data_IF_277048354154
#
_entry.id   IF_277048354154
#
_cell.length_a   1.000
_cell.length_b   1.000
_cell.length_c   1.000
_cell.angle_alpha   90.00
_cell.angle_beta   90.00
_cell.angle_gamma   90.00
#
_symmetry.space_group_name_H-M   'P 1'
#
loop_
_entity.id
_entity.type
_entity.pdbx_description
1 polymer ?
#
# COMPACT_ATOMS: atom_id res chain seq x y z
N UNK A 1 27.78 21.57 9.35
CA UNK A 1 27.77 22.65 10.32
C UNK A 1 27.86 24.21 9.34
N UNK A 2 26.55 23.77 8.02
CA UNK A 2 26.11 24.66 7.26
C UNK A 2 24.56 25.16 7.36
N UNK A 3 23.91 24.05 8.54
CA UNK A 3 22.25 24.50 8.39
C UNK A 3 22.12 25.75 9.54
N UNK A 4 23.53 26.17 10.64
CA UNK A 4 22.91 26.95 11.60
C UNK A 4 23.34 28.54 11.14
N UNK A 5 24.39 28.86 10.00
CA UNK A 5 24.21 30.09 9.74
C UNK A 5 23.60 30.80 8.36
N UNK A 6 22.56 30.19 7.88
CA UNK A 6 21.56 30.85 7.54
C UNK A 6 20.43 31.61 8.40
N UNK A 7 20.01 31.51 9.72
CA UNK A 7 18.98 31.26 10.42
C UNK A 7 19.77 32.67 11.48
N UNK A 8 20.98 33.24 11.49
CA UNK A 8 21.64 33.83 12.32
C UNK A 8 21.51 35.59 11.25
N UNK A 9 21.77 35.53 10.26
CA UNK A 9 21.67 36.62 9.44
C UNK A 9 20.57 36.93 8.81
N UNK A 10 19.26 35.85 9.36
CA UNK A 10 17.93 37.23 8.87
C UNK A 10 17.36 37.57 10.06
N UNK A 11 17.82 37.24 11.36
CA UNK A 11 17.62 38.30 12.88
C UNK A 11 17.89 39.03 13.68
N UNK A 12 19.16 39.74 12.35
CA UNK A 12 19.94 40.95 12.83
C UNK A 12 19.66 42.40 12.34
N UNK A 13 17.95 42.22 11.65
CA UNK A 13 18.04 43.50 10.89
C UNK A 13 16.19 43.94 10.97
N UNK A 14 15.40 43.30 12.08
CA UNK A 14 14.65 44.18 12.87
C UNK A 14 14.29 44.89 13.75
N UNK A 15 15.09 45.41 13.97
CA UNK A 15 14.32 46.44 15.46
C UNK A 15 13.08 47.38 15.09
N UNK A 16 12.38 46.67 15.79
CA UNK A 16 11.45 47.85 15.27
C UNK A 16 10.47 47.62 17.09
N UNK A 17 10.89 49.45 17.45
CA UNK A 17 10.12 50.27 18.60
C UNK A 17 8.63 49.66 18.85
N UNK A 18 8.15 49.38 19.93
CA UNK A 18 7.00 49.63 20.59
C UNK A 18 5.80 50.59 20.08
N UNK A 19 4.65 50.45 19.08
CA UNK A 19 3.68 50.96 18.91
C UNK A 19 3.94 51.11 17.13
N UNK A 20 2.45 50.94 16.41
CA UNK A 20 2.61 51.17 15.05
C UNK A 20 3.17 49.74 14.61
N UNK A 21 2.69 48.82 14.03
CA UNK A 21 1.85 49.05 12.79
C UNK A 21 0.60 47.78 12.50
N UNK A 22 -0.67 48.20 12.42
CA UNK A 22 -1.61 46.98 12.11
C UNK A 22 -1.72 47.09 10.84
N UNK A 23 -2.14 45.93 9.85
CA UNK A 23 -2.23 46.05 8.41
C UNK A 23 -0.99 45.95 7.40
N UNK A 24 -0.34 44.66 7.61
CA UNK A 24 -0.10 44.38 5.88
C UNK A 24 0.84 42.99 6.64
N UNK A 25 0.13 42.19 6.14
CA UNK A 25 0.90 40.45 6.16
C UNK A 25 0.42 39.06 6.06
N UNK A 26 -1.10 39.21 5.58
CA UNK A 26 -1.82 37.81 4.68
C UNK A 26 -1.70 38.10 3.57
N UNK A 27 -0.57 37.44 2.95
CA UNK A 27 -0.35 37.35 1.67
C UNK A 27 0.77 36.34 1.06
N UNK A 28 1.20 35.57 0.99
CA UNK A 28 1.97 34.24 0.34
C UNK A 28 2.57 33.15 1.60
N UNK A 29 1.67 31.88 1.23
CA UNK A 29 2.24 30.77 1.52
C UNK A 29 0.64 29.82 1.26
N UNK A 30 0.16 29.95 -0.15
CA UNK A 30 -0.93 29.01 0.01
C UNK A 30 -0.89 27.23 -0.01
N UNK A 31 -1.27 26.55 -0.18
CA UNK A 31 -0.86 25.12 -0.64
C UNK A 31 0.09 24.69 0.36
N UNK A 32 0.20 23.87 1.39
CA UNK A 32 0.39 22.23 1.73
C UNK A 32 -0.56 22.32 3.02
N UNK A 33 -0.76 21.32 3.37
CA UNK A 33 -1.66 20.87 4.96
C UNK A 33 -2.89 20.82 5.08
N UNK A 34 -3.93 20.04 4.31
CA UNK A 34 -5.19 19.18 4.78
C UNK A 34 -4.94 17.54 4.20
N UNK A 35 -3.63 17.15 5.55
CA UNK A 35 -4.11 15.89 5.45
C UNK A 35 -4.32 15.86 7.07
N UNK A 36 -5.87 15.23 7.28
CA UNK A 36 -6.39 15.09 8.12
C UNK A 36 -5.54 14.41 9.00
N UNK A 37 -5.27 14.56 10.16
CA UNK A 37 -4.90 13.59 11.29
C UNK A 37 -5.89 12.28 11.84
N UNK A 38 -6.23 11.60 10.86
CA UNK A 38 -6.68 10.05 11.83
C UNK A 38 -5.93 9.75 12.58
N UNK A 39 -5.80 9.82 13.96
CA UNK A 39 -4.90 9.00 14.88
C UNK A 39 -4.71 7.60 13.80
N UNK A 40 -3.87 7.15 13.16
CA UNK A 40 -3.58 5.78 13.62
C UNK A 40 -2.93 5.60 14.60
N UNK A 41 -3.43 4.72 15.39
CA UNK A 41 -3.68 3.97 16.82
C UNK A 41 -2.75 2.75 16.01
N UNK A 42 -1.27 2.95 16.17
CA UNK A 42 -0.54 2.33 16.22
C UNK A 42 -0.95 1.30 17.48
N UNK A 43 -1.83 0.40 16.89
CA UNK A 43 -2.21 -1.16 17.85
C UNK A 43 -1.26 -2.22 17.41
N UNK A 44 0.11 -2.27 17.70
CA UNK A 44 0.79 -3.55 17.65
C UNK A 44 -0.02 -4.69 17.98
N UNK A 45 -0.14 -5.18 16.67
CA UNK A 45 -1.34 -6.53 17.29
C UNK A 45 -0.14 -7.20 18.01
N UNK A 46 -0.59 -7.30 19.53
CA UNK A 46 -0.45 -8.07 20.25
C UNK A 46 -0.66 -9.91 19.10
N UNK A 47 0.70 -10.24 18.81
CA UNK A 47 0.75 -12.01 18.60
C UNK A 47 0.37 -12.49 19.45
N UNK A 48 -0.55 -13.86 19.94
CA UNK A 48 -0.30 -14.50 21.31
C UNK A 48 0.82 -15.23 20.43
N UNK A 49 2.26 -15.36 21.46
CA UNK A 49 3.13 -16.10 21.22
C UNK A 49 2.36 -17.67 20.96
N UNK A 50 2.50 -18.26 19.76
CA UNK A 50 2.31 -19.68 19.22
C UNK A 50 0.75 -19.68 18.20
N UNK A 51 0.65 -18.73 17.30
CA UNK A 51 0.07 -18.16 17.02
C UNK A 51 0.81 -18.56 15.20
N UNK A 52 0.47 -19.82 14.56
CA UNK A 52 1.52 -19.91 13.55
C UNK A 52 1.17 -18.63 12.43
N UNK A 53 2.55 -18.65 12.07
CA UNK A 53 3.03 -17.42 10.86
C UNK A 53 2.08 -17.95 10.07
N UNK A 54 0.88 -16.99 9.34
CA UNK A 54 0.17 -17.24 8.02
C UNK A 54 1.09 -16.86 6.87
N UNK A 55 1.09 -17.55 6.03
CA UNK A 55 2.45 -17.21 4.49
C UNK A 55 1.47 -16.57 3.98
N UNK A 56 2.07 -15.81 3.19
CA UNK A 56 1.26 -14.58 1.80
C UNK A 56 1.74 -14.75 0.57
N UNK A 57 1.89 -15.30 -0.62
CA UNK A 57 2.05 -15.26 -1.65
C UNK A 57 1.76 -13.69 -3.40
N UNK A 58 2.66 -13.61 -3.85
CA UNK A 58 1.54 -12.24 -4.71
C UNK A 58 2.50 -12.94 -5.93
N UNK A 59 1.87 -13.71 -7.08
CA UNK A 59 1.80 -14.05 -8.56
C UNK A 59 1.80 -12.23 -9.36
N UNK A 60 2.20 -12.38 -9.95
CA UNK A 60 1.72 -11.29 -11.79
C UNK A 60 2.40 -11.77 -12.47
N UNK A 61 1.65 -11.85 -13.65
CA UNK A 61 1.67 -11.71 -15.25
C UNK A 61 2.83 -11.27 -15.69
N UNK A 62 3.88 -11.92 -15.83
CA UNK A 62 5.09 -11.36 -16.46
C UNK A 62 6.46 -11.04 -15.12
N UNK A 63 6.15 -11.37 -13.92
CA UNK A 63 6.84 -10.83 -13.54
C UNK A 63 7.23 -12.01 -12.16
N UNK A 64 8.44 -12.39 -12.24
CA UNK A 64 8.56 -13.71 -11.13
C UNK A 64 8.94 -13.24 -9.77
N UNK A 65 9.17 -13.69 -8.87
CA UNK A 65 9.37 -13.57 -7.42
C UNK A 65 10.11 -14.86 -7.19
N UNK A 66 10.87 -14.86 -6.05
CA UNK A 66 11.77 -15.86 -5.67
C UNK A 66 11.21 -16.93 -4.64
N UNK A 67 10.39 -17.10 -4.30
CA UNK A 67 9.31 -18.34 -3.60
C UNK A 67 9.21 -19.70 -3.75
N UNK A 68 10.89 -20.54 -2.63
CA UNK A 68 10.53 -22.14 -3.22
C UNK A 68 9.33 -22.97 -2.51
N UNK A 69 8.23 -22.38 -2.57
CA UNK A 69 7.34 -22.77 -1.70
C UNK A 69 6.56 -23.98 -2.84
N UNK A 70 6.40 -25.31 -2.86
CA UNK A 70 5.62 -26.21 -3.69
C UNK A 70 4.33 -25.68 -4.86
N UNK A 71 3.21 -25.22 -3.80
CA UNK A 71 2.90 -24.27 -4.21
C UNK A 71 2.23 -23.24 -5.43
N UNK A 72 3.45 -22.45 -4.83
CA UNK A 72 3.81 -21.16 -4.74
C UNK A 72 5.15 -20.46 -5.35
N UNK A 73 5.44 -21.82 -6.31
CA UNK A 73 7.01 -22.04 -7.29
C UNK A 73 7.31 -20.99 -7.95
N UNK A 74 8.34 -19.66 -7.65
CA UNK A 74 8.35 -18.65 -8.32
C UNK A 74 7.12 -17.02 -8.29
N UNK A 75 6.62 -16.75 -7.12
CA UNK A 75 5.66 -16.09 -6.43
C UNK A 75 6.79 -15.30 -5.64
N UNK A 76 6.13 -14.15 -5.32
CA UNK A 76 6.56 -13.30 -5.05
C UNK A 76 6.28 -13.64 -3.21
N UNK A 77 7.12 -13.67 -1.95
CA UNK A 77 6.57 -13.58 -0.58
C UNK A 77 6.75 -12.26 -0.25
N UNK A 78 4.80 -12.37 0.83
CA UNK A 78 4.83 -10.90 0.70
C UNK A 78 5.05 -11.25 2.57
N UNK A 79 5.25 -9.77 3.14
CA UNK A 79 5.93 -9.52 4.59
C UNK A 79 4.01 -8.91 5.15
N UNK A 80 3.50 -8.27 4.14
CA UNK A 80 1.71 -8.02 4.61
C UNK A 80 1.05 -7.67 3.42
N UNK A 81 0.13 -7.69 3.40
CA UNK A 81 -1.61 -7.02 2.23
C UNK A 81 -2.07 -6.03 2.99
N UNK A 82 -2.73 -5.13 2.60
CA UNK A 82 -3.50 -4.13 2.99
C UNK A 82 -4.29 -3.90 1.79
N UNK A 83 -5.82 -4.05 2.04
CA UNK A 83 -6.98 -3.68 1.00
C UNK A 83 -8.06 -2.86 2.22
N UNK A 84 -8.70 -1.79 0.89
CA UNK A 84 -10.06 -1.47 1.41
C UNK A 84 -10.79 -1.09 0.50
N UNK A 85 -12.31 -0.94 1.29
CA UNK A 85 -13.44 -0.81 0.67
C UNK A 85 -14.20 0.21 1.45
N UNK A 86 -14.30 1.64 0.77
CA UNK A 86 -14.87 2.66 1.14
C UNK A 86 -16.08 3.24 1.05
N UNK A 87 -17.12 2.96 1.79
CA UNK A 87 -18.35 4.38 1.01
C UNK A 87 -18.53 5.52 1.86
N UNK A 88 -18.91 6.93 1.35
CA UNK A 88 -19.39 7.57 2.33
C UNK A 88 -20.63 7.86 2.78
N UNK A 89 -20.79 8.14 3.77
CA UNK A 89 -21.88 8.02 4.95
C UNK A 89 -23.03 8.64 4.64
N UNK A 90 -23.40 8.74 4.05
CA UNK A 90 -25.06 9.28 3.24
C UNK A 90 -25.57 8.45 2.13
N UNK A 91 -26.06 7.30 1.72
CA UNK A 91 -26.73 6.50 0.80
C UNK A 91 -26.52 7.14 -1.05
N UNK A 92 -25.79 8.09 -0.92
CA UNK A 92 -25.55 8.46 -2.63
C UNK A 92 -24.60 8.50 -3.44
N UNK A 93 -23.19 8.01 -2.46
CA UNK A 93 -22.02 7.81 -3.03
C UNK A 93 -21.61 6.19 -3.42
N UNK A 94 -20.90 6.63 -5.06
CA UNK A 94 -20.21 4.87 -4.86
C UNK A 94 -19.32 4.68 -3.92
N UNK A 95 -19.34 3.22 -3.95
CA UNK A 95 -18.14 2.97 -3.19
C UNK A 95 -16.62 3.14 -3.89
N UNK A 96 -15.52 3.38 -3.04
CA UNK A 96 -14.41 3.85 -4.02
C UNK A 96 -13.11 2.17 -3.06
N UNK A 97 -12.77 2.01 -3.92
CA UNK A 97 -11.56 0.71 -3.80
C UNK A 97 -10.58 1.61 -3.74
N UNK A 98 -9.73 0.92 -2.48
CA UNK A 98 -8.27 1.91 -1.93
C UNK A 98 -7.23 0.17 -2.83
N UNK A 99 -5.99 1.38 -3.00
CA UNK A 99 -5.21 0.57 -3.48
C UNK A 99 -4.87 -0.68 -3.29
N UNK A 100 -4.65 -1.95 -3.43
CA UNK A 100 -4.27 -3.27 -2.41
C UNK A 100 -2.40 -2.71 -2.08
N UNK A 101 -2.22 -2.24 -0.65
CA UNK A 101 -0.74 -1.82 -0.05
C UNK A 101 -0.08 -3.77 0.07
N UNK A 102 0.93 -3.25 -0.23
CA UNK A 102 1.97 -4.94 0.13
C UNK A 102 3.13 -4.46 0.39
N UNK A 103 3.51 -5.57 1.28
CA UNK A 103 5.51 -4.79 1.64
C UNK A 103 5.81 -6.24 1.44
N UNK A 104 7.31 -6.57 1.00
CA UNK A 104 8.28 -7.82 0.70
C UNK A 104 9.42 -7.03 0.93
N UNK A 105 10.48 -8.28 0.61
CA UNK A 105 11.83 -7.96 1.38
C UNK A 105 12.34 -8.06 -0.79
N UNK A 106 13.33 -7.53 -0.76
CA UNK A 106 13.72 -6.85 -2.28
C UNK A 106 14.25 -8.24 -3.14
N UNK A 107 13.72 -8.66 -3.97
CA UNK A 107 13.96 -9.91 -4.44
C UNK A 107 14.32 -9.24 -6.33
N UNK A 108 14.49 -10.64 -7.17
CA UNK A 108 14.28 -10.23 -8.30
C UNK A 108 12.57 -10.17 -9.50
N UNK A 109 11.89 -9.63 -8.47
CA UNK A 109 10.81 -9.13 -8.77
C UNK A 109 10.78 -7.53 -8.60
N UNK A 110 11.91 -7.04 -7.89
CA UNK A 110 11.73 -5.39 -7.66
C UNK A 110 12.69 -4.57 -9.00
N UNK A 111 13.63 -5.12 -9.31
CA UNK A 111 13.58 -3.80 -10.97
C UNK A 111 12.19 -4.02 -11.87
N UNK A 112 11.44 -4.59 -12.36
CA UNK A 112 10.53 -4.94 -12.97
C UNK A 112 9.18 -4.34 -12.37
N UNK A 113 8.93 -4.20 -11.06
CA UNK A 113 7.93 -3.64 -10.37
C UNK A 113 8.48 -1.78 -10.26
N UNK A 114 9.93 -1.54 -10.40
CA UNK A 114 10.54 -0.06 -10.54
C UNK A 114 10.24 -0.21 -11.60
N UNK A 115 10.03 -1.08 -13.16
CA UNK A 115 9.82 -0.57 -14.46
C UNK A 115 8.82 -0.18 -14.78
N UNK A 116 7.61 -0.82 -13.95
CA UNK A 116 6.07 -0.98 -14.08
C UNK A 116 5.82 0.07 -13.79
N UNK A 117 6.06 0.34 -12.39
CA UNK A 117 5.71 1.86 -12.29
C UNK A 117 6.59 3.05 -12.79
N UNK A 118 7.61 3.12 -13.29
CA UNK A 118 8.29 4.60 -13.98
C UNK A 118 7.62 4.21 -15.44
N UNK A 119 7.42 3.22 -16.19
CA UNK A 119 6.68 3.04 -17.45
C UNK A 119 4.98 3.37 -17.49
N UNK A 120 4.62 2.74 -16.12
CA UNK A 120 3.00 3.16 -16.42
C UNK A 120 2.38 2.30 -17.19
N UNK A 121 3.61 1.05 -17.12
CA UNK A 121 2.93 -0.39 -18.13
C UNK A 121 1.42 -0.79 -17.01
N UNK A 122 0.63 -1.21 -17.50
CA UNK A 122 -0.74 -2.46 -17.15
C UNK A 122 -0.43 -3.72 -16.99
N UNK A 123 -0.27 -4.00 -16.63
CA UNK A 123 -0.13 -5.50 -15.95
C UNK A 123 -1.71 -6.56 -16.23
N UNK A 124 -1.83 -7.47 -16.68
CA UNK A 124 -2.98 -8.00 -17.26
C UNK A 124 -3.60 -8.80 -16.49
N UNK A 125 -3.17 -9.46 -15.00
CA UNK A 125 -3.67 -10.30 -13.52
C UNK A 125 -2.32 -10.13 -12.44
N UNK A 126 -3.05 -10.22 -11.33
CA UNK A 126 -2.34 -10.10 -10.45
C UNK A 126 -2.96 -11.14 -8.88
N UNK A 127 -2.68 -12.03 -8.56
CA UNK A 127 -3.23 -12.67 -7.87
C UNK A 127 -2.30 -12.98 -6.44
N UNK A 128 -2.96 -12.45 -5.32
CA UNK A 128 -2.64 -12.73 -4.09
C UNK A 128 -3.36 -14.03 -3.41
N UNK A 129 -2.41 -15.05 -2.64
CA UNK A 129 -3.14 -16.07 -1.92
C UNK A 129 -2.49 -15.91 -0.41
N UNK A 130 -3.20 -16.88 0.62
CA UNK A 130 -3.07 -16.38 1.83
C UNK A 130 -3.16 -18.13 2.09
N UNK A 131 -2.11 -18.77 2.48
CA UNK A 131 -1.99 -20.02 2.76
C UNK A 131 -2.23 -20.82 4.29
N UNK A 132 -2.65 -21.26 4.76
CA UNK A 132 -3.04 -22.17 6.26
C UNK A 132 -1.79 -22.80 6.35
N UNK A 133 -1.26 -22.65 7.41
CA UNK A 133 -0.37 -22.80 8.27
C UNK A 133 0.23 -24.22 8.18
N UNK A 134 -0.33 -25.22 8.16
CA UNK A 134 0.34 -26.76 8.50
C UNK A 134 -0.49 -27.21 6.59
N UNK A 135 -1.61 -27.00 6.47
CA UNK A 135 -2.34 -27.70 5.66
C UNK A 135 -1.61 -27.10 4.06
N UNK A 136 -1.06 -26.13 3.54
CA UNK A 136 -0.48 -25.25 2.47
C UNK A 136 -0.92 -25.20 1.60
N UNK A 137 -2.68 -25.18 1.82
CA UNK A 137 -3.72 -24.79 1.04
C UNK A 137 -3.73 -23.36 0.91
N UNK A 138 -4.37 -22.48 -0.22
CA UNK A 138 -5.53 -21.72 0.17
C UNK A 138 -6.06 -21.40 0.38
N UNK A 139 -6.52 -20.25 1.55
CA UNK A 139 -7.86 -20.55 1.92
C UNK A 139 -8.54 -18.83 1.79
N UNK A 140 -7.82 -18.12 1.50
CA UNK A 140 -7.91 -16.63 1.02
C UNK A 140 -7.66 -16.22 -0.67
N UNK A 141 -8.01 -15.33 -1.34
CA UNK A 141 -7.57 -15.49 -2.68
C UNK A 141 -7.86 -13.53 -2.87
N UNK A 142 -6.82 -12.60 -3.47
CA UNK A 142 -7.16 -12.21 -4.68
C UNK A 142 -6.96 -11.75 -5.72
N UNK A 143 -8.06 -11.92 -6.51
CA UNK A 143 -7.67 -11.59 -7.83
C UNK A 143 -7.77 -10.32 -8.60
N UNK A 144 -6.76 -9.78 -8.91
CA UNK A 144 -6.68 -8.07 -9.06
C UNK A 144 -6.67 -8.27 -11.40
N UNK A 145 -7.72 -7.40 -12.07
CA UNK A 145 -7.09 -7.37 -13.48
C UNK A 145 -7.28 -5.86 -13.40
N UNK A 146 -5.79 -5.83 -14.81
CA UNK A 146 -5.89 -4.31 -15.39
C UNK A 146 -5.40 -3.19 -14.29
N UNK A 147 -4.35 -4.08 -13.89
CA UNK A 147 -3.11 -3.88 -12.92
C UNK A 147 -2.50 -3.18 -12.94
N UNK A 148 -2.23 -1.74 -12.23
CA UNK A 148 -1.33 -0.46 -12.19
C UNK A 148 -0.50 -0.81 -11.10
N UNK A 149 0.92 -0.34 -11.35
CA UNK A 149 1.69 -0.12 -10.35
C UNK A 149 1.87 1.08 -9.65
N UNK A 150 1.40 1.55 -8.66
CA UNK A 150 0.98 3.12 -8.76
C UNK A 150 2.28 4.22 -7.80
N UNK A 151 2.13 2.86 -6.35
CA UNK A 151 3.60 4.03 -6.34
C UNK A 151 4.59 2.31 -5.60
N UNK A 152 5.98 2.95 -5.66
CA UNK A 152 6.82 1.93 -4.85
C UNK A 152 7.98 2.69 -4.13
N UNK A 153 7.92 2.28 -2.80
CA UNK A 153 8.97 2.72 -1.63
C UNK A 153 10.16 1.78 -1.24
N UNK A 154 11.33 1.96 -1.31
CA UNK A 154 12.03 0.92 -0.65
C UNK A 154 12.86 1.73 0.72
N UNK A 155 13.22 0.83 1.79
CA UNK A 155 13.51 1.25 2.76
C UNK A 155 14.81 -0.06 3.29
N UNK A 156 15.83 0.65 3.96
CA UNK A 156 16.90 -0.57 4.36
C UNK A 156 17.23 0.08 5.71
N UNK A 157 17.94 -1.52 6.45
CA UNK A 157 18.80 -0.76 7.59
C UNK A 157 20.32 -1.23 7.47
N UNK A 158 21.18 -0.78 8.31
CA UNK A 158 22.47 -1.60 7.91
C UNK A 158 22.30 -3.06 8.41
N UNK A 159 21.40 -3.60 9.04
CA UNK A 159 21.36 -4.72 9.51
C UNK A 159 20.44 -6.20 9.32
N UNK A 160 19.24 -5.38 8.23
CA UNK A 160 18.23 -6.21 7.54
C UNK A 160 18.28 -5.77 6.01
N UNK A 161 17.60 -6.88 5.28
CA UNK A 161 17.44 -7.10 3.97
C UNK A 161 16.31 -5.83 3.52
N UNK A 162 16.82 -5.30 2.77
CA UNK A 162 15.54 -3.79 2.55
C UNK A 162 14.29 -4.03 2.26
N UNK A 163 13.45 -3.62 2.72
CA UNK A 163 11.70 -3.93 2.63
C UNK A 163 11.48 -3.03 1.30
N UNK A 164 10.42 -2.84 0.91
CA UNK A 164 9.92 -2.11 -0.06
C UNK A 164 8.29 -2.77 0.12
N UNK A 165 7.33 -1.45 0.08
CA UNK A 165 5.92 -1.03 -0.29
C UNK A 165 5.50 -0.81 -1.66
N UNK A 166 4.50 -1.46 -1.88
CA UNK A 166 4.33 -1.18 -3.35
C UNK A 166 2.39 -0.65 -3.16
N UNK A 167 1.66 -0.30 -4.05
CA UNK A 167 0.76 -0.03 -4.49
C UNK A 167 0.27 -0.38 -5.72
N UNK A 168 -1.11 -0.70 -5.75
CA UNK A 168 -1.74 -1.46 -7.14
C UNK A 168 -2.87 -0.75 -6.74
N UNK A 169 -3.05 -0.35 -8.04
CA UNK A 169 -4.78 -0.09 -8.81
C UNK A 169 -4.56 -1.01 -9.55
N UNK A 170 -6.26 -1.26 -10.09
CA UNK A 170 -6.83 -1.90 -10.93
C UNK A 170 -7.74 -1.78 -11.33
N UNK A 171 -8.44 -2.22 -12.37
CA UNK A 171 -9.46 -2.13 -12.89
C UNK A 171 -10.75 -3.27 -12.60
N UNK A 172 -10.31 -4.72 -12.12
CA UNK A 172 -11.58 -5.15 -11.33
C UNK A 172 -10.68 -5.87 -10.76
N UNK A 173 -11.38 -6.38 -9.48
CA UNK A 173 -11.10 -7.12 -8.48
C UNK A 173 -12.32 -8.33 -7.81
N UNK A 174 -11.59 -9.62 -7.50
CA UNK A 174 -12.31 -10.75 -6.86
C UNK A 174 -11.79 -10.92 -5.79
N UNK A 175 -12.81 -11.01 -4.77
CA UNK A 175 -12.43 -12.07 -3.16
C UNK A 175 -12.85 -12.80 -2.74
N UNK A 176 -12.05 -13.94 -2.85
CA UNK A 176 -12.34 -15.50 -2.55
C UNK A 176 -12.10 -15.87 -1.53
N UNK A 177 -12.95 -16.15 -0.52
CA UNK A 177 -12.72 -16.93 0.97
C UNK A 177 -13.31 -18.77 1.18
N UNK A 178 -12.29 -19.70 1.44
CA UNK A 178 -12.69 -20.81 1.74
C UNK A 178 -12.48 -21.23 3.04
N UNK A 179 -14.10 -21.40 3.38
CA UNK A 179 -14.01 -22.00 4.99
C UNK A 179 -13.10 -23.70 5.18
N UNK A 180 -12.60 -24.21 6.08
CA UNK A 180 -12.15 -25.35 5.81
C UNK A 180 -13.50 -26.65 5.80
N UNK A 181 -14.77 -26.74 5.95
CA UNK A 181 -15.50 -27.21 5.86
C UNK A 181 -16.64 -26.88 5.01
N UNK A 182 -16.46 -25.44 4.43
CA UNK A 182 -17.01 -24.80 3.67
C UNK A 182 -17.24 -24.78 1.95
N UNK A 183 -17.98 -24.31 1.03
CA UNK A 183 -17.70 -23.81 -0.20
C UNK A 183 -16.75 -22.71 -0.27
N UNK A 184 -16.18 -22.26 -1.38
CA UNK A 184 -15.87 -21.03 -1.14
C UNK A 184 -17.16 -20.02 -1.64
N UNK A 185 -17.05 -18.73 -0.92
CA UNK A 185 -17.50 -17.43 -1.14
C UNK A 185 -16.72 -16.51 -1.98
N UNK A 186 -17.33 -15.99 -2.80
CA UNK A 186 -16.88 -14.98 -3.78
C UNK A 186 -17.56 -13.72 -3.36
N UNK A 187 -16.59 -12.39 -3.77
CA UNK A 187 -16.69 -11.13 -3.70
C UNK A 187 -16.07 -10.52 -5.48
N UNK A 188 -16.81 -10.37 -6.60
CA UNK A 188 -16.58 -9.70 -7.45
C UNK A 188 -17.00 -8.32 -8.01
N UNK A 189 -15.85 -7.27 -8.57
CA UNK A 189 -16.33 -5.89 -8.96
C UNK A 189 -15.48 -5.71 -10.06
N UNK A 190 -16.17 -4.92 -10.93
CA UNK A 190 -15.90 -3.79 -12.02
C UNK A 190 -15.48 -2.66 -11.65
N UNK A 191 -14.20 -2.37 -10.90
CA UNK A 191 -14.16 -0.79 -10.33
C UNK A 191 -14.04 0.18 -11.25
N UNK A 192 -13.94 -0.39 -12.27
CA UNK A 192 -13.70 0.93 -13.52
C UNK A 192 -15.23 1.42 -13.91
N UNK A 193 -16.25 0.02 -14.05
CA UNK A 193 -17.80 0.36 -14.11
C UNK A 193 -18.68 0.60 -12.97
N UNK A 194 -17.97 0.57 -11.89
CA UNK A 194 -18.46 0.18 -10.20
C UNK A 194 -19.85 -0.74 -10.53
N UNK A 195 -19.53 -1.71 -10.75
CA UNK A 195 -20.83 -2.98 -10.73
C UNK A 195 -20.80 -4.16 -10.32
N UNK A 196 -20.96 -4.86 -9.91
CA UNK A 196 -20.70 -6.19 -9.65
C UNK A 196 -20.60 -7.16 -11.29
N UNK A 197 -19.22 -7.75 -11.15
CA UNK A 197 -18.65 -9.13 -12.19
C UNK A 197 -20.06 -9.98 -12.03
N UNK A 198 -20.51 -10.24 -13.05
CA UNK A 198 -21.76 -11.85 -12.61
C UNK A 198 -21.04 -12.94 -13.63
#
# INVERSE_FOLDING_TARGET
MYLINITNKFMSTLSFGRKATIALGVVLAATVAVFSIVPFIQREAVTPAGAAAVDYFLKIDGIDGESSDKGHKDWINLLSVSSGIVRPSAGTGAATFEPIVFRKRIDKSSPKLMEAVATGQHLNEAIIEVVHPTRRESYYKITMSDVLVSSYQSQGTASDVPTEEVAFNYGKIKFEYTPEDGQTVEFAWDVANNTPLR
#
